data_IF_451733030491
#
_entry.id   IF_451733030491
#
_cell.length_a   1.000
_cell.length_b   1.000
_cell.length_c   1.000
_cell.angle_alpha   90.00
_cell.angle_beta   90.00
_cell.angle_gamma   90.00
#
_symmetry.space_group_name_H-M   'P 1'
#
loop_
_entity.id
_entity.type
_entity.pdbx_description
1 polymer ?
2 non-polymer ?
3 non-polymer ?
4 water ?
#
# COMPACT_ATOMS: atom_id res chain seq x y z
N UNK A 1 -0.98 0.62 -5.80
CA UNK A 1 -0.74 1.93 -6.46
C UNK A 1 -2.03 2.51 -7.09
N UNK A 2 -2.02 3.86 -7.18
CA UNK A 2 -3.18 4.55 -7.78
C UNK A 2 -2.81 4.69 -9.26
N UNK A 3 -3.75 4.40 -10.14
CA UNK A 3 -3.50 4.48 -11.59
C UNK A 3 -3.32 5.85 -12.14
N UNK A 4 -3.78 6.92 -11.67
CA UNK A 4 -3.59 8.28 -12.12
C UNK A 4 -4.82 9.04 -11.58
N UNK A 5 -4.99 10.21 -12.11
CA UNK A 5 -6.10 11.08 -11.75
C UNK A 5 -7.06 11.18 -12.92
N UNK A 6 -8.35 11.31 -12.71
CA UNK A 6 -9.32 11.40 -13.80
C UNK A 6 -10.29 12.55 -13.43
N UNK A 7 -10.73 13.27 -14.46
CA UNK A 7 -11.68 14.40 -14.24
C UNK A 7 -13.00 13.78 -13.88
N UNK A 8 -13.67 14.41 -12.95
CA UNK A 8 -14.98 13.87 -12.57
C UNK A 8 -15.87 13.86 -13.81
N UNK A 9 -15.73 14.82 -14.70
CA UNK A 9 -16.55 14.91 -15.91
C UNK A 9 -16.30 13.79 -16.88
N UNK A 10 -15.20 13.07 -16.76
CA UNK A 10 -14.89 11.92 -17.63
C UNK A 10 -15.40 10.61 -17.04
N UNK A 11 -15.95 10.56 -15.82
CA UNK A 11 -16.43 9.32 -15.22
C UNK A 11 -17.93 9.23 -15.52
N UNK A 12 -18.49 8.08 -15.29
CA UNK A 12 -19.94 7.94 -15.47
C UNK A 12 -20.64 8.95 -14.59
N UNK A 13 -21.80 9.47 -15.03
CA UNK A 13 -22.57 10.46 -14.30
C UNK A 13 -22.98 10.10 -12.89
N UNK A 14 -23.18 8.77 -12.66
CA UNK A 14 -23.52 8.22 -11.39
C UNK A 14 -22.37 8.48 -10.42
N UNK A 15 -21.13 8.67 -10.84
CA UNK A 15 -20.02 8.95 -9.90
C UNK A 15 -20.27 10.33 -9.30
N UNK A 16 -20.78 11.28 -10.12
CA UNK A 16 -21.11 12.61 -9.61
C UNK A 16 -22.22 12.47 -8.58
N UNK A 17 -23.23 11.64 -8.83
CA UNK A 17 -24.31 11.47 -7.86
C UNK A 17 -23.81 10.97 -6.49
N UNK A 18 -22.94 9.94 -6.55
CA UNK A 18 -22.34 9.44 -5.28
C UNK A 18 -21.58 10.54 -4.56
N UNK A 19 -20.73 11.30 -5.19
CA UNK A 19 -19.95 12.40 -4.58
C UNK A 19 -20.83 13.43 -3.97
N UNK A 20 -21.97 13.74 -4.62
CA UNK A 20 -22.95 14.70 -4.07
C UNK A 20 -23.62 14.14 -2.81
N UNK A 21 -23.90 12.86 -2.78
CA UNK A 21 -24.48 12.23 -1.60
C UNK A 21 -23.45 12.22 -0.46
N UNK A 22 -22.20 11.98 -0.78
CA UNK A 22 -21.13 12.00 0.24
C UNK A 22 -21.00 13.40 0.84
N UNK A 23 -21.10 14.47 0.03
CA UNK A 23 -21.02 15.88 0.50
C UNK A 23 -22.20 16.19 1.43
N UNK A 24 -23.39 15.64 1.27
CA UNK A 24 -24.57 15.88 2.13
C UNK A 24 -24.78 14.84 3.23
N UNK A 25 -23.85 13.87 3.33
CA UNK A 25 -23.95 12.82 4.34
C UNK A 25 -25.18 11.97 4.12
N UNK A 26 -25.42 11.63 2.88
CA UNK A 26 -26.50 10.80 2.46
C UNK A 26 -27.78 11.59 2.25
N UNK A 27 -28.89 10.90 2.29
CA UNK A 27 -28.99 9.47 2.55
C UNK A 27 -28.49 8.67 1.35
N UNK A 28 -28.09 7.46 1.58
CA UNK A 28 -27.51 6.62 0.51
C UNK A 28 -28.52 5.56 0.11
N UNK A 29 -28.50 5.09 -1.13
CA UNK A 29 -29.42 4.07 -1.60
C UNK A 29 -29.17 2.69 -1.01
N UNK A 30 -27.98 2.27 -0.62
CA UNK A 30 -27.64 0.99 -0.06
C UNK A 30 -27.13 1.09 1.35
N UNK A 31 -27.50 0.03 2.09
CA UNK A 31 -27.12 -0.10 3.52
C UNK A 31 -25.61 -0.29 3.70
N UNK A 32 -24.94 -0.87 2.69
CA UNK A 32 -23.50 -1.04 2.72
C UNK A 32 -22.75 0.26 2.41
N UNK A 33 -23.40 1.34 1.97
CA UNK A 33 -22.68 2.57 1.71
C UNK A 33 -22.15 3.24 2.99
N UNK A 34 -20.85 3.60 2.95
CA UNK A 34 -20.26 4.28 4.07
C UNK A 34 -19.56 3.30 5.02
N UNK A 35 -19.49 1.99 4.69
CA UNK A 35 -18.75 1.12 5.63
C UNK A 35 -17.24 1.31 5.40
N UNK A 36 -16.46 0.89 6.37
CA UNK A 36 -14.98 1.02 6.22
C UNK A 36 -14.48 0.14 5.08
N UNK A 37 -13.55 0.64 4.28
CA UNK A 37 -12.85 -0.06 3.25
C UNK A 37 -11.51 -0.37 3.96
N UNK A 38 -11.11 -1.59 4.18
CA UNK A 38 -9.93 -1.96 4.89
C UNK A 38 -8.62 -1.84 4.16
N UNK A 39 -8.67 -1.71 2.85
CA UNK A 39 -7.44 -1.68 2.03
C UNK A 39 -6.61 -2.89 2.35
N UNK A 40 -7.21 -4.04 2.39
CA UNK A 40 -6.55 -5.31 2.73
C UNK A 40 -5.50 -5.73 1.72
N UNK A 41 -5.77 -5.41 0.46
CA UNK A 41 -4.82 -5.73 -0.62
C UNK A 41 -3.67 -4.79 -0.73
N UNK A 42 -3.65 -3.67 0.08
CA UNK A 42 -2.58 -2.72 0.00
C UNK A 42 -2.43 -2.00 -1.32
N UNK A 43 -3.55 -1.81 -2.11
CA UNK A 43 -3.52 -1.08 -3.36
C UNK A 43 -3.41 0.42 -3.14
N UNK A 44 -4.06 0.99 -2.13
CA UNK A 44 -4.03 2.45 -1.80
C UNK A 44 -2.94 2.64 -0.71
N UNK A 45 -2.52 3.85 -0.47
CA UNK A 45 -1.53 4.12 0.56
C UNK A 45 -1.99 3.60 1.89
N UNK A 46 -0.99 3.09 2.63
CA UNK A 46 -1.19 2.53 3.97
C UNK A 46 -1.69 3.58 4.91
N UNK A 47 -2.75 3.33 5.65
CA UNK A 47 -3.31 4.33 6.58
C UNK A 47 -3.90 3.56 7.76
N UNK A 48 -4.28 4.24 8.83
CA UNK A 48 -4.95 3.54 9.92
C UNK A 48 -6.32 3.02 9.51
N UNK A 49 -6.85 2.05 10.24
CA UNK A 49 -8.15 1.42 10.05
C UNK A 49 -9.23 2.52 10.15
N UNK A 50 -10.13 2.57 9.14
CA UNK A 50 -11.14 3.63 9.29
C UNK A 50 -10.78 4.86 8.50
N UNK A 51 -9.59 5.05 7.96
CA UNK A 51 -9.24 6.19 7.18
C UNK A 51 -10.08 6.16 5.88
N UNK A 52 -10.31 4.98 5.29
CA UNK A 52 -11.05 4.81 4.03
C UNK A 52 -12.45 4.30 4.22
N UNK A 53 -13.46 4.73 3.39
CA UNK A 53 -14.82 4.30 3.42
C UNK A 53 -15.22 4.03 1.96
N UNK A 54 -16.10 3.08 1.77
CA UNK A 54 -16.54 2.76 0.41
C UNK A 54 -18.03 3.04 0.25
N UNK A 55 -18.35 3.49 -0.97
CA UNK A 55 -19.68 3.91 -1.40
C UNK A 55 -19.94 3.36 -2.79
N UNK A 56 -21.21 2.95 -3.01
CA UNK A 56 -21.58 2.44 -4.33
C UNK A 56 -21.78 3.55 -5.38
N UNK A 57 -21.30 3.28 -6.55
CA UNK A 57 -21.53 4.12 -7.73
C UNK A 57 -22.55 3.20 -8.51
N UNK A 58 -23.81 3.56 -8.58
CA UNK A 58 -24.84 2.76 -9.30
C UNK A 58 -24.48 2.48 -10.73
N UNK A 59 -24.65 1.19 -11.10
CA UNK A 59 -24.48 0.72 -12.46
C UNK A 59 -25.94 0.65 -13.04
N UNK A 60 -26.24 1.46 -14.01
CA UNK A 60 -27.58 1.48 -14.59
C UNK A 60 -28.08 0.11 -15.03
N UNK A 61 -29.24 -0.35 -14.60
CA UNK A 61 -29.77 -1.64 -15.01
C UNK A 61 -29.37 -2.79 -14.13
N UNK A 62 -28.31 -2.71 -13.32
CA UNK A 62 -27.91 -3.81 -12.46
C UNK A 62 -28.85 -4.08 -11.33
N UNK A 63 -29.01 -5.37 -11.05
CA UNK A 63 -29.80 -5.84 -9.89
C UNK A 63 -28.94 -5.83 -8.64
N UNK A 64 -27.60 -5.84 -8.75
CA UNK A 64 -26.79 -5.87 -7.55
C UNK A 64 -26.02 -4.51 -7.47
N UNK A 65 -25.11 -4.37 -6.49
CA UNK A 65 -24.29 -3.21 -6.31
C UNK A 65 -23.25 -3.08 -7.42
N UNK A 66 -23.04 -4.13 -8.23
CA UNK A 66 -22.12 -4.14 -9.34
C UNK A 66 -20.65 -3.91 -8.92
N UNK A 67 -19.87 -3.35 -9.85
CA UNK A 67 -18.41 -3.24 -9.55
C UNK A 67 -17.88 -1.85 -9.39
N UNK A 68 -18.71 -0.81 -9.40
CA UNK A 68 -18.16 0.58 -9.34
C UNK A 68 -18.30 1.13 -7.93
N UNK A 69 -17.26 1.79 -7.44
CA UNK A 69 -17.33 2.34 -6.11
C UNK A 69 -16.52 3.60 -6.00
N UNK A 70 -16.92 4.34 -4.97
CA UNK A 70 -16.02 5.55 -4.71
C UNK A 70 -15.35 5.19 -3.35
N UNK A 71 -14.08 5.37 -3.13
CA UNK A 71 -13.45 5.14 -1.85
C UNK A 71 -13.03 6.55 -1.37
N UNK A 72 -13.48 6.94 -0.19
CA UNK A 72 -12.95 8.26 0.28
C UNK A 72 -11.81 8.04 1.29
N UNK A 73 -10.93 9.02 1.38
CA UNK A 73 -9.84 8.96 2.36
C UNK A 73 -10.16 10.12 3.30
N UNK A 74 -9.50 10.31 4.44
CA UNK A 74 -9.74 11.41 5.34
C UNK A 74 -9.20 12.72 4.87
N UNK A 75 -8.28 12.82 3.97
CA UNK A 75 -7.76 14.06 3.45
C UNK A 75 -8.82 14.77 2.59
N UNK A 76 -8.65 16.12 2.53
CA UNK A 76 -9.45 17.00 1.73
C UNK A 76 -9.42 16.61 0.24
N UNK A 77 -10.56 16.37 -0.39
CA UNK A 77 -10.70 15.95 -1.81
C UNK A 77 -10.03 14.60 -2.11
N UNK A 78 -9.69 13.80 -1.16
CA UNK A 78 -9.10 12.50 -1.45
C UNK A 78 -10.26 11.53 -1.66
N UNK A 79 -10.55 11.24 -2.96
CA UNK A 79 -11.58 10.32 -3.35
C UNK A 79 -11.07 9.52 -4.55
N UNK A 80 -11.23 8.21 -4.43
CA UNK A 80 -10.80 7.37 -5.53
C UNK A 80 -11.97 6.65 -6.22
N UNK A 81 -11.92 6.46 -7.51
CA UNK A 81 -12.90 5.73 -8.24
C UNK A 81 -12.32 4.33 -8.65
N UNK A 82 -13.14 3.28 -8.56
CA UNK A 82 -12.84 1.95 -9.03
C UNK A 82 -14.05 1.49 -9.89
N UNK A 83 -13.70 1.03 -11.10
CA UNK A 83 -14.78 0.52 -11.96
C UNK A 83 -14.68 -0.98 -12.00
N UNK A 84 -13.69 -1.62 -11.37
CA UNK A 84 -13.55 -3.09 -11.49
C UNK A 84 -13.47 -3.80 -10.14
N UNK A 85 -14.32 -3.32 -9.23
CA UNK A 85 -14.46 -3.88 -7.89
C UNK A 85 -13.13 -4.00 -7.17
N UNK A 86 -12.41 -2.88 -7.03
CA UNK A 86 -11.17 -2.69 -6.28
C UNK A 86 -9.89 -3.24 -6.85
N UNK A 87 -9.85 -3.62 -8.13
CA UNK A 87 -8.65 -4.08 -8.76
C UNK A 87 -7.75 -2.86 -9.04
N UNK A 88 -8.32 -1.79 -9.62
CA UNK A 88 -7.59 -0.57 -9.96
C UNK A 88 -8.32 0.65 -9.46
N UNK A 89 -7.63 1.73 -9.17
CA UNK A 89 -8.22 2.96 -8.64
C UNK A 89 -7.64 4.16 -9.36
N UNK A 90 -8.44 5.21 -9.49
CA UNK A 90 -7.96 6.46 -10.08
C UNK A 90 -8.31 7.58 -9.07
N UNK A 91 -7.48 8.59 -8.93
CA UNK A 91 -7.89 9.63 -8.00
C UNK A 91 -8.90 10.52 -8.81
N UNK A 92 -9.93 10.92 -8.15
CA UNK A 92 -10.95 11.75 -8.82
C UNK A 92 -10.60 13.24 -8.73
N UNK A 93 -10.54 13.93 -9.86
CA UNK A 93 -10.30 15.41 -9.78
C UNK A 93 -11.68 16.10 -9.95
N UNK A 94 -12.20 16.77 -8.90
CA UNK A 94 -13.51 17.42 -8.97
C UNK A 94 -13.52 18.79 -9.59
N UNK A 95 -12.35 19.25 -10.02
CA UNK A 95 -12.23 20.58 -10.66
C UNK A 95 -12.40 20.47 -12.13
N UNK A 96 -12.55 19.33 -12.74
CA UNK A 96 -12.68 19.27 -14.18
C UNK A 96 -13.61 18.15 -14.65
N UNK B 1 24.68 -16.52 9.55
CA UNK B 1 25.16 -16.63 8.17
C UNK B 1 24.03 -16.19 7.19
N UNK B 2 24.40 -15.61 6.05
CA UNK B 2 23.41 -15.23 5.02
C UNK B 2 23.16 -16.50 4.20
N UNK B 3 21.92 -16.83 3.90
CA UNK B 3 21.50 -17.99 3.15
C UNK B 3 21.70 -17.96 1.64
N UNK B 4 22.52 -17.13 1.09
CA UNK B 4 22.84 -17.05 -0.33
C UNK B 4 22.22 -15.75 -0.90
N UNK B 5 22.33 -15.53 -2.17
CA UNK B 5 21.79 -14.34 -2.78
C UNK B 5 20.48 -14.67 -3.47
N UNK B 6 19.66 -13.64 -3.56
CA UNK B 6 18.35 -13.89 -4.24
C UNK B 6 18.21 -12.73 -5.22
N UNK B 7 17.74 -13.11 -6.42
CA UNK B 7 17.48 -12.11 -7.43
C UNK B 7 16.29 -11.28 -6.96
N UNK B 8 16.39 -9.98 -7.18
CA UNK B 8 15.27 -9.06 -6.82
C UNK B 8 14.03 -9.51 -7.55
N UNK B 9 14.12 -10.03 -8.77
CA UNK B 9 13.00 -10.47 -9.59
C UNK B 9 12.26 -11.68 -9.03
N UNK B 10 12.85 -12.47 -8.17
CA UNK B 10 12.29 -13.63 -7.54
C UNK B 10 11.63 -13.21 -6.22
N UNK B 11 11.73 -11.98 -5.76
CA UNK B 11 11.12 -11.62 -4.46
C UNK B 11 9.71 -11.11 -4.66
N UNK B 12 8.91 -11.02 -3.61
CA UNK B 12 7.56 -10.41 -3.80
C UNK B 12 7.74 -9.02 -4.39
N UNK B 13 6.81 -8.51 -5.19
CA UNK B 13 6.90 -7.22 -5.82
C UNK B 13 7.05 -6.05 -4.84
N UNK B 14 6.49 -6.17 -3.64
CA UNK B 14 6.61 -5.14 -2.63
C UNK B 14 8.08 -4.94 -2.20
N UNK B 15 8.96 -5.93 -2.39
CA UNK B 15 10.40 -5.80 -2.08
C UNK B 15 10.99 -4.66 -2.92
N UNK B 16 10.54 -4.58 -4.20
CA UNK B 16 10.97 -3.54 -5.11
C UNK B 16 10.48 -2.17 -4.65
N UNK B 17 9.23 -2.11 -4.19
CA UNK B 17 8.68 -0.86 -3.66
C UNK B 17 9.53 -0.39 -2.47
N UNK B 18 9.85 -1.35 -1.54
CA UNK B 18 10.63 -0.85 -0.35
C UNK B 18 12.04 -0.34 -0.79
N UNK B 19 12.67 -1.07 -1.75
CA UNK B 19 13.99 -0.59 -2.21
C UNK B 19 13.95 0.82 -2.81
N UNK B 20 12.89 1.11 -3.59
CA UNK B 20 12.66 2.43 -4.18
C UNK B 20 12.50 3.46 -3.13
N UNK B 21 11.74 3.08 -2.06
CA UNK B 21 11.56 4.03 -0.94
C UNK B 21 12.87 4.27 -0.24
N UNK B 22 13.61 3.18 -0.05
CA UNK B 22 14.89 3.31 0.63
C UNK B 22 15.76 4.30 -0.19
N UNK B 23 15.73 4.18 -1.48
CA UNK B 23 16.53 5.02 -2.38
C UNK B 23 16.16 6.50 -2.26
N UNK B 24 14.92 6.91 -2.09
CA UNK B 24 14.51 8.30 -1.98
C UNK B 24 14.40 8.80 -0.56
N UNK B 25 14.78 7.96 0.39
CA UNK B 25 14.69 8.27 1.82
C UNK B 25 13.23 8.62 2.17
N UNK B 26 12.31 7.79 1.68
CA UNK B 26 10.92 7.74 1.86
C UNK B 26 10.15 8.76 1.04
N UNK B 27 9.01 9.25 1.53
CA UNK B 27 8.39 8.91 2.83
C UNK B 27 7.97 7.45 2.99
N UNK B 28 8.16 6.86 4.15
CA UNK B 28 7.88 5.49 4.49
C UNK B 28 6.46 5.35 5.01
N UNK B 29 5.84 4.22 4.80
CA UNK B 29 4.47 4.10 5.30
C UNK B 29 4.34 3.92 6.79
N UNK B 30 5.32 3.26 7.48
CA UNK B 30 5.19 3.00 8.91
C UNK B 30 6.17 3.83 9.69
N UNK B 31 5.76 4.20 10.89
CA UNK B 31 6.73 5.03 11.68
C UNK B 31 7.90 4.20 12.17
N UNK B 32 7.83 2.89 12.18
CA UNK B 32 8.93 1.99 12.55
C UNK B 32 9.86 1.74 11.37
N UNK B 33 9.65 2.25 10.17
CA UNK B 33 10.58 2.04 9.09
C UNK B 33 11.83 2.92 9.31
N UNK B 34 12.97 2.30 9.14
CA UNK B 34 14.22 3.03 9.30
C UNK B 34 14.86 2.98 10.69
N UNK B 35 14.35 2.25 11.60
CA UNK B 35 14.90 2.05 12.93
C UNK B 35 16.16 1.14 12.76
N UNK B 36 17.02 1.25 13.73
CA UNK B 36 18.28 0.47 13.65
C UNK B 36 17.94 -0.96 13.87
N UNK B 37 18.55 -1.85 13.15
CA UNK B 37 18.47 -3.29 13.33
C UNK B 37 19.68 -3.64 14.21
N UNK B 38 19.44 -4.20 15.38
CA UNK B 38 20.50 -4.56 16.32
C UNK B 38 21.28 -5.81 15.98
N UNK B 39 20.78 -6.79 15.22
CA UNK B 39 21.51 -8.01 14.85
C UNK B 39 21.96 -8.75 16.10
N UNK B 40 20.98 -8.78 17.00
CA UNK B 40 21.27 -9.37 18.32
C UNK B 40 21.51 -10.87 18.21
N UNK B 41 21.00 -11.54 17.21
CA UNK B 41 21.21 -12.99 17.11
C UNK B 41 22.46 -13.24 16.28
N UNK B 42 23.15 -12.18 15.89
CA UNK B 42 24.36 -12.32 15.09
C UNK B 42 24.28 -13.16 13.82
N UNK B 43 23.09 -13.11 13.18
CA UNK B 43 22.87 -13.77 11.91
C UNK B 43 23.67 -13.08 10.81
N UNK B 44 23.74 -11.74 10.83
CA UNK B 44 24.51 -10.97 9.82
C UNK B 44 25.90 -10.64 10.40
N UNK B 45 26.86 -10.23 9.58
CA UNK B 45 28.17 -9.93 10.12
C UNK B 45 28.08 -8.92 11.28
N UNK B 46 28.93 -9.12 12.33
CA UNK B 46 28.95 -8.21 13.46
C UNK B 46 29.45 -6.86 12.95
N UNK B 47 28.81 -5.80 13.37
CA UNK B 47 29.14 -4.44 13.05
C UNK B 47 28.81 -3.51 14.23
N UNK B 48 29.29 -2.30 14.19
CA UNK B 48 28.92 -1.38 15.27
C UNK B 48 27.40 -1.10 15.23
N UNK B 49 26.84 -0.81 16.38
CA UNK B 49 25.43 -0.46 16.50
C UNK B 49 25.09 0.67 15.57
N UNK B 50 24.04 0.63 14.74
CA UNK B 50 23.66 1.68 13.83
C UNK B 50 24.06 1.45 12.40
N UNK B 51 24.88 0.45 12.16
CA UNK B 51 25.28 0.09 10.81
C UNK B 51 24.11 -0.43 9.92
N UNK B 52 23.19 -1.10 10.55
CA UNK B 52 22.02 -1.75 9.95
C UNK B 52 20.74 -1.05 10.30
N UNK B 53 19.84 -0.88 9.34
CA UNK B 53 18.50 -0.33 9.55
C UNK B 53 17.47 -1.29 8.89
N UNK B 54 16.30 -1.24 9.44
CA UNK B 54 15.25 -2.15 8.81
C UNK B 54 14.07 -1.36 8.37
N UNK B 55 13.48 -1.90 7.28
CA UNK B 55 12.30 -1.39 6.58
C UNK B 55 11.26 -2.44 6.25
N UNK B 56 9.98 -2.09 6.36
CA UNK B 56 8.92 -3.07 6.16
C UNK B 56 8.83 -3.41 4.65
N UNK B 57 8.52 -4.61 4.33
CA UNK B 57 8.17 -5.09 3.00
C UNK B 57 6.65 -5.42 3.30
N UNK B 58 5.78 -4.61 2.71
CA UNK B 58 4.36 -4.85 2.98
C UNK B 58 3.95 -6.20 2.45
N UNK B 59 3.13 -6.98 3.17
CA UNK B 59 2.51 -8.26 2.90
C UNK B 59 1.01 -7.97 2.63
N UNK B 60 0.59 -7.98 1.37
CA UNK B 60 -0.80 -7.73 1.01
C UNK B 60 -1.68 -8.76 1.69
N UNK B 61 -2.78 -8.39 2.27
CA UNK B 61 -3.61 -9.41 2.92
C UNK B 61 -3.24 -9.51 4.41
N UNK B 62 -2.04 -9.09 4.86
CA UNK B 62 -1.76 -9.25 6.30
C UNK B 62 -2.50 -8.20 7.13
N UNK B 63 -2.81 -8.51 8.40
CA UNK B 63 -3.49 -7.43 9.18
C UNK B 63 -2.54 -6.58 9.96
N UNK B 64 -1.28 -7.08 10.03
CA UNK B 64 -0.20 -6.34 10.72
C UNK B 64 0.93 -5.97 9.76
N UNK B 65 2.03 -5.50 10.34
CA UNK B 65 3.21 -5.21 9.55
C UNK B 65 3.80 -6.55 9.01
N UNK B 66 3.45 -7.70 9.53
CA UNK B 66 3.92 -8.96 9.00
C UNK B 66 5.39 -9.20 9.30
N UNK B 67 5.94 -10.15 8.59
CA UNK B 67 7.34 -10.61 8.84
C UNK B 67 8.38 -10.36 7.76
N UNK B 68 8.09 -9.64 6.67
CA UNK B 68 9.02 -9.36 5.58
C UNK B 68 9.68 -8.00 5.78
N UNK B 69 10.98 -8.03 5.67
CA UNK B 69 11.69 -6.74 5.86
C UNK B 69 12.91 -6.72 4.95
N UNK B 70 13.41 -5.52 4.73
CA UNK B 70 14.65 -5.29 4.05
C UNK B 70 15.57 -4.67 5.15
N UNK B 71 16.77 -5.20 5.31
CA UNK B 71 17.76 -4.74 6.18
C UNK B 71 18.85 -4.12 5.32
N UNK B 72 19.18 -2.86 5.54
CA UNK B 72 20.31 -2.35 4.76
C UNK B 72 21.56 -2.24 5.68
N UNK B 73 22.71 -2.33 5.03
CA UNK B 73 23.99 -2.17 5.71
C UNK B 73 24.57 -0.91 5.11
N UNK B 74 25.78 -0.53 5.54
CA UNK B 74 26.33 0.70 4.96
C UNK B 74 27.07 0.52 3.66
N UNK B 75 27.44 -0.67 3.26
CA UNK B 75 28.17 -0.81 1.97
C UNK B 75 27.18 -0.58 0.85
N UNK B 76 27.69 -0.39 -0.38
CA UNK B 76 26.82 -0.09 -1.51
C UNK B 76 26.01 -1.31 -1.90
N UNK B 77 24.68 -1.16 -2.09
CA UNK B 77 23.86 -2.33 -2.44
C UNK B 77 23.92 -3.42 -1.40
N UNK B 78 24.29 -3.11 -0.17
CA UNK B 78 24.29 -4.15 0.86
C UNK B 78 22.86 -4.15 1.41
N UNK B 79 21.96 -4.89 0.82
CA UNK B 79 20.56 -5.00 1.24
C UNK B 79 20.25 -6.47 1.43
N UNK B 80 19.66 -6.83 2.54
CA UNK B 80 19.29 -8.19 2.86
C UNK B 80 17.76 -8.29 2.95
N UNK B 81 17.20 -9.41 2.52
CA UNK B 81 15.75 -9.64 2.58
C UNK B 81 15.52 -10.76 3.62
N UNK B 82 14.49 -10.60 4.41
CA UNK B 82 14.12 -11.63 5.38
C UNK B 82 12.59 -11.71 5.15
N UNK B 83 12.10 -12.94 5.01
CA UNK B 83 10.66 -13.14 4.87
C UNK B 83 10.15 -13.82 6.14
N UNK B 84 10.93 -14.09 7.16
CA UNK B 84 10.52 -14.84 8.37
C UNK B 84 10.91 -14.18 9.69
N UNK B 85 10.81 -12.86 9.59
CA UNK B 85 11.09 -12.02 10.76
C UNK B 85 12.43 -12.28 11.40
N UNK B 86 13.48 -12.08 10.63
CA UNK B 86 14.89 -12.16 10.96
C UNK B 86 15.44 -13.50 11.35
N UNK B 87 14.80 -14.60 11.04
CA UNK B 87 15.35 -15.93 11.24
C UNK B 87 16.44 -16.17 10.21
N UNK B 88 16.12 -15.89 8.94
CA UNK B 88 17.10 -16.10 7.85
C UNK B 88 17.17 -14.90 6.94
N UNK B 89 18.27 -14.71 6.23
CA UNK B 89 18.41 -13.56 5.38
C UNK B 89 19.08 -13.98 4.05
N UNK B 90 18.72 -13.25 3.02
CA UNK B 90 19.40 -13.46 1.74
C UNK B 90 19.90 -12.07 1.29
N UNK B 91 21.06 -12.01 0.65
CA UNK B 91 21.62 -10.81 0.05
C UNK B 91 20.82 -10.61 -1.28
N UNK B 92 20.38 -9.37 -1.47
CA UNK B 92 19.58 -9.14 -2.66
C UNK B 92 20.48 -8.80 -3.84
N UNK B 93 20.23 -9.51 -4.93
CA UNK B 93 21.02 -9.23 -6.18
C UNK B 93 20.05 -8.42 -7.03
N UNK B 94 20.28 -7.09 -7.17
CA UNK B 94 19.38 -6.24 -7.98
C UNK B 94 19.58 -6.31 -9.50
N UNK B 95 20.51 -7.14 -9.95
CA UNK B 95 20.77 -7.22 -11.39
C UNK B 95 20.08 -8.39 -12.06
N UNK B 96 19.28 -9.21 -11.39
CA UNK B 96 18.59 -10.33 -12.00
C UNK B 96 17.19 -10.49 -11.51
X LIG C 1 -26.48 -7.67 -12.33
X LIG C 1 -26.36 -9.15 -12.17
X LIG C 1 -26.22 -6.97 -11.07
X LIG C 1 -27.90 -7.40 -12.77
X LIG C 1 -25.66 -7.16 -13.43
X LIG D 1 -18.16 -4.90 -1.47
X LIG D 1 -19.10 -6.29 -2.45
X LIG D 1 -17.96 -3.64 -2.15
X LIG D 1 -16.52 -5.13 3.67
X LIG D 1 -17.50 -4.15 3.33
X LIG D 1 -17.65 -3.79 1.89
X LIG D 1 -16.56 -3.11 1.18
X LIG D 1 -17.90 -5.05 1.05
X LIG D 1 -18.86 -4.75 -0.07
X LIG D 1 -16.51 -5.44 0.46
X LIG D 1 -16.73 -5.57 -0.95
X LIG D 1 -15.71 -4.13 0.69
X LIG D 1 -14.42 -4.14 1.19
X LIG D 1 -14.10 -3.61 2.39
X LIG D 1 -12.78 -3.59 2.68
X LIG D 1 -12.23 -4.23 1.54
X LIG D 1 -10.91 -4.54 1.20
X LIG D 1 -9.89 -4.28 1.86
X LIG D 1 -10.79 -5.20 -0.01
X LIG D 1 -11.87 -5.51 -0.83
X LIG D 1 -11.46 -6.09 -2.00
X LIG D 1 -13.12 -5.26 -0.52
X LIG D 1 -13.23 -4.57 0.62
X LIG E 1 10.06 -5.62 14.07
X LIG E 1 8.38 -6.66 14.29
X LIG E 1 10.47 -5.53 12.73
X LIG E 1 13.02 -2.84 17.69
X LIG E 1 12.92 -2.27 16.38
X LIG E 1 12.27 -3.10 15.32
X LIG E 1 13.10 -3.97 14.48
X LIG E 1 11.19 -4.07 15.72
X LIG E 1 10.11 -4.18 14.62
X LIG E 1 11.94 -5.42 15.88
X LIG E 1 11.12 -6.27 15.08
X LIG E 1 13.23 -5.23 15.07
X LIG E 1 14.53 -5.46 15.47
X LIG E 1 15.50 -4.54 15.64
X LIG E 1 16.69 -5.01 15.95
X LIG E 1 16.51 -6.39 16.00
X LIG E 1 17.35 -7.47 16.24
X LIG E 1 18.56 -7.50 16.50
X LIG E 1 16.74 -8.70 16.22
X LIG E 1 15.40 -8.87 15.93
X LIG E 1 14.97 -10.16 15.93
X LIG E 1 14.58 -7.89 15.71
X LIG E 1 15.18 -6.66 15.69
#
# INVERSE_FOLDING_TARGET
DVSGTVCLSALPPEATDTLNLIASDGPFPYSQDGVVFQNRESVLPTQSYGYYHEYTVITPGARTRGTRRIICGEATQEDYYTGDHYATFSLIDQTC
DVSGTVCLSALPPEATDTLNLIASDGPFPYSQDGVVFQNRESVLPTQSYGYYHEYTVITPGARTRGTRRIICGEATQEDYYTGDHYATFSLIDQTC
SO4 S O1 O2 O3 O4
SGP P S1P O1P O5' C5' C4' O4' C3' O3' C2' O2' C1' N9 C8 N7 C5 C6 O6 N1 C2 N2 N3 C4
SGP P S1P O1P O5' C5' C4' O4' C3' O3' C2' O2' C1' N9 C8 N7 C5 C6 O6 N1 C2 N2 N3 C4
#
